data_IF_844129091297
#
_entry.id   IF_844129091297
#
_cell.length_a   1.000
_cell.length_b   1.000
_cell.length_c   1.000
_cell.angle_alpha   90.00
_cell.angle_beta   90.00
_cell.angle_gamma   90.00
#
_symmetry.space_group_name_H-M   'P 1'
#
loop_
_entity.id
_entity.type
_entity.pdbx_description
1 polymer ?
#
# COMPACT_ATOMS: atom_id res chain seq x y z
N UNK A 1 -13.44 4.01 -13.49
CA UNK A 1 -13.78 3.15 -14.34
C UNK A 1 -12.89 2.31 -14.45
N UNK A 2 -12.49 1.01 -13.56
CA UNK A 2 -11.80 0.15 -13.30
C UNK A 2 -12.12 -0.97 -14.51
N UNK A 3 -11.22 -0.58 -15.46
CA UNK A 3 -11.20 -2.21 -16.28
C UNK A 3 -10.78 -3.02 -15.80
N UNK A 4 -11.02 -4.24 -15.15
CA UNK A 4 -10.40 -5.12 -14.72
C UNK A 4 -9.19 -5.82 -15.52
N UNK A 5 -7.97 -6.23 -14.95
CA UNK A 5 -6.84 -6.43 -16.08
C UNK A 5 -7.43 -7.73 -16.39
N UNK A 6 -7.21 -7.60 -17.38
CA UNK A 6 -7.97 -9.22 -18.10
C UNK A 6 -6.85 -10.04 -18.58
N UNK A 7 -6.17 -10.50 -17.73
CA UNK A 7 -5.04 -11.79 -17.79
C UNK A 7 -5.26 -12.95 -18.94
N UNK A 8 -6.59 -12.82 -19.08
CA UNK A 8 -6.81 -14.36 -19.51
C UNK A 8 -6.31 -14.89 -21.06
N UNK A 9 -5.08 -14.27 -21.12
CA UNK A 9 -4.66 -14.20 -22.53
C UNK A 9 -3.20 -15.02 -22.71
N UNK A 10 -2.30 -15.02 -21.00
CA UNK A 10 -1.45 -15.88 -20.74
C UNK A 10 -1.36 -16.75 -19.58
N UNK A 11 -2.06 -17.78 -20.14
CA UNK A 11 -1.81 -19.02 -19.62
C UNK A 11 -0.99 -19.91 -19.59
N UNK A 12 -0.24 -20.56 -18.70
CA UNK A 12 1.17 -21.51 -18.95
C UNK A 12 0.79 -22.34 -19.82
N UNK A 13 1.54 -23.12 -20.54
CA UNK A 13 1.56 -24.34 -21.49
C UNK A 13 1.11 -25.32 -19.77
N UNK A 14 0.20 -26.67 -20.68
CA UNK A 14 0.06 -27.63 -20.01
C UNK A 14 1.10 -27.92 -18.88
N UNK A 15 2.32 -28.20 -20.25
CA UNK A 15 3.46 -28.81 -19.15
C UNK A 15 4.31 -27.95 -18.27
N UNK A 16 4.25 -26.63 -18.71
CA UNK A 16 5.03 -25.81 -17.70
C UNK A 16 3.92 -25.67 -16.33
N UNK A 17 2.32 -25.60 -16.57
CA UNK A 17 1.99 -25.53 -15.52
C UNK A 17 2.23 -26.60 -14.47
N UNK A 18 2.19 -28.03 -15.09
CA UNK A 18 2.54 -29.28 -14.46
C UNK A 18 3.70 -29.28 -13.71
N UNK A 19 4.99 -28.89 -14.60
CA UNK A 19 6.13 -28.33 -13.92
C UNK A 19 6.22 -27.58 -12.48
N UNK A 20 5.50 -26.24 -12.64
CA UNK A 20 5.32 -25.57 -11.47
C UNK A 20 4.38 -26.15 -10.64
N UNK A 21 3.83 -27.03 -10.42
CA UNK A 21 2.47 -27.89 -9.57
C UNK A 21 4.10 -28.73 -8.94
N UNK A 22 4.62 -29.41 -9.50
CA UNK A 22 5.43 -30.50 -8.85
C UNK A 22 6.84 -29.55 -8.34
N UNK A 23 6.84 -28.38 -8.85
CA UNK A 23 8.07 -27.65 -7.87
C UNK A 23 7.48 -26.74 -6.64
N UNK A 24 6.66 -26.23 -7.22
CA UNK A 24 5.93 -25.21 -6.32
C UNK A 24 6.21 -25.49 -4.72
N UNK A 25 5.64 -26.74 -4.27
CA UNK A 25 6.19 -26.58 -2.73
C UNK A 25 7.88 -26.48 -2.33
N UNK A 26 8.60 -27.14 -2.78
CA UNK A 26 10.01 -27.17 -2.83
C UNK A 26 10.21 -25.56 -2.94
N UNK A 27 10.01 -25.09 -4.02
CA UNK A 27 10.18 -23.62 -4.13
C UNK A 27 10.02 -22.44 -2.97
N UNK A 28 8.14 -22.95 -2.16
CA UNK A 28 8.18 -22.76 -1.18
C UNK A 28 8.90 -23.03 0.39
N UNK A 29 9.23 -24.22 0.39
CA UNK A 29 9.78 -24.45 1.43
C UNK A 29 10.93 -23.68 1.44
N UNK A 30 11.66 -23.48 0.21
CA UNK A 30 13.45 -23.04 0.52
C UNK A 30 12.99 -20.99 0.05
N UNK A 31 11.66 -20.83 0.20
CA UNK A 31 11.68 -19.15 0.06
C UNK A 31 12.79 -18.34 0.45
N UNK A 32 12.35 -18.75 1.96
CA UNK A 32 13.44 -17.25 2.85
C UNK A 32 14.42 -17.47 2.59
N UNK A 33 15.21 -18.77 2.21
CA UNK A 33 17.11 -18.67 1.59
C UNK A 33 17.02 -18.12 0.41
N UNK A 34 16.26 -18.25 -1.08
CA UNK A 34 15.99 -17.74 -1.75
C UNK A 34 15.92 -16.35 -2.15
N UNK A 35 15.12 -15.95 -1.09
CA UNK A 35 15.24 -14.40 -1.36
C UNK A 35 16.19 -14.07 -0.48
N UNK A 36 16.96 -14.37 0.80
CA UNK A 36 17.67 -13.89 1.34
C UNK A 36 18.86 -13.49 0.33
N UNK A 37 19.76 -14.99 -0.66
CA UNK A 37 20.23 -14.74 -1.46
C UNK A 37 19.88 -13.91 -2.63
N UNK A 38 18.77 -13.41 -2.88
CA UNK A 38 18.42 -12.93 -4.64
C UNK A 38 18.87 -11.53 -3.59
N UNK A 39 18.20 -10.97 -2.04
CA UNK A 39 18.66 -9.13 -2.10
C UNK A 39 19.78 -9.54 -1.71
N UNK A 40 20.87 -10.03 -1.17
CA UNK A 40 22.18 -10.16 -1.21
C UNK A 40 23.39 -9.94 -2.59
N UNK A 41 22.32 -10.71 -3.70
CA UNK A 41 23.13 -10.57 -4.62
C UNK A 41 22.84 -9.27 -5.74
N UNK A 42 21.18 -8.87 -5.66
CA UNK A 42 20.81 -7.65 -6.57
C UNK A 42 21.73 -6.60 -6.08
N UNK A 43 21.49 -6.28 -4.20
CA UNK A 43 22.78 -5.04 -3.80
C UNK A 43 24.11 -5.10 -4.10
N UNK A 44 24.25 -6.04 -4.14
CA UNK A 44 25.91 -6.67 -4.61
C UNK A 44 26.30 -6.09 -5.61
N UNK A 45 25.13 -6.14 -6.90
CA UNK A 45 25.51 -6.12 -8.55
C UNK A 45 24.77 -4.75 -8.43
N UNK A 46 23.90 -4.16 -7.87
CA UNK A 46 23.15 -2.83 -8.36
C UNK A 46 23.49 -2.07 -6.68
N UNK A 47 23.99 -1.83 -6.22
CA UNK A 47 23.82 -1.11 -4.74
C UNK A 47 23.43 0.42 -4.70
N UNK A 48 23.06 1.10 -5.83
CA UNK A 48 22.24 2.54 -5.74
C UNK A 48 20.67 1.66 -5.77
N UNK A 49 20.33 0.12 -6.19
CA UNK A 49 18.59 0.12 -5.69
C UNK A 49 18.72 0.53 -4.09
N UNK A 50 19.58 -0.42 -3.23
CA UNK A 50 19.51 0.05 -1.83
C UNK A 50 19.33 1.23 -1.31
N UNK A 51 20.05 2.26 -2.01
CA UNK A 51 20.58 3.45 -1.85
C UNK A 51 19.41 4.53 -2.04
N UNK A 52 18.85 4.05 -3.29
CA UNK A 52 17.99 5.23 -3.25
C UNK A 52 16.37 4.75 -3.73
N UNK A 53 16.43 3.79 -4.23
CA UNK A 53 14.94 3.14 -4.66
C UNK A 53 14.05 2.16 -3.48
N UNK A 54 14.62 1.30 -3.07
CA UNK A 54 14.15 -0.09 -1.53
C UNK A 54 14.09 0.79 -0.87
N UNK A 55 13.63 0.04 0.18
CA UNK A 55 13.11 0.49 1.74
C UNK A 55 14.21 -0.16 2.81
N UNK A 56 15.03 0.46 2.85
CA UNK A 56 15.93 0.05 4.09
C UNK A 56 15.82 -0.33 4.90
N UNK A 57 14.52 0.17 5.55
CA UNK A 57 14.02 0.01 7.24
C UNK A 57 13.40 -1.50 6.77
N UNK A 58 12.32 -1.38 5.84
CA UNK A 58 11.57 -3.12 5.45
C UNK A 58 12.77 -4.20 5.13
N UNK A 59 14.06 -3.15 4.55
CA UNK A 59 14.90 -4.51 4.24
C UNK A 59 15.64 -5.31 5.90
N UNK A 60 16.03 -4.14 6.65
CA UNK A 60 16.60 -4.63 7.91
C UNK A 60 16.03 -5.82 8.71
N UNK A 61 14.49 -5.48 8.73
CA UNK A 61 13.28 -5.94 9.45
C UNK A 61 13.28 -7.09 8.70
N UNK A 62 13.25 -6.93 7.24
CA UNK A 62 13.09 -9.03 6.78
C UNK A 62 11.31 -8.83 6.06
N UNK A 63 11.21 -7.19 6.28
CA UNK A 63 9.49 -7.30 5.78
C UNK A 63 9.17 -7.65 4.52
N UNK A 64 10.16 -6.62 3.45
CA UNK A 64 9.86 -6.54 1.86
C UNK A 64 10.34 -7.88 1.33
N UNK A 65 11.49 -8.40 1.59
CA UNK A 65 11.95 -10.21 1.47
C UNK A 65 10.65 -11.06 1.65
N UNK A 66 9.76 -10.94 2.49
CA UNK A 66 8.96 -12.03 2.12
C UNK A 66 7.62 -11.63 0.81
N UNK A 67 6.98 -9.95 1.59
CA UNK A 67 6.49 -9.51 0.44
C UNK A 67 6.35 -9.81 -0.99
N UNK A 68 8.24 -10.03 -1.55
CA UNK A 68 7.88 -10.03 -3.09
C UNK A 68 8.09 -11.95 -3.27
N UNK A 69 8.74 -12.44 -2.34
CA UNK A 69 8.18 -13.79 -2.60
C UNK A 69 7.17 -14.43 -2.39
N UNK A 70 5.84 -13.62 -1.12
CA UNK A 70 4.34 -13.75 -1.73
C UNK A 70 3.82 -13.96 -2.73
N UNK A 71 4.48 -12.65 -3.23
CA UNK A 71 3.41 -11.89 -4.00
C UNK A 71 3.42 -13.12 -5.80
N UNK A 72 4.85 -13.66 -5.95
CA UNK A 72 5.37 -14.51 -6.88
C UNK A 72 4.83 -16.01 -6.71
N UNK A 73 4.78 -16.23 -4.89
CA UNK A 73 4.31 -18.30 -4.90
C UNK A 73 2.99 -17.85 -5.12
N UNK A 74 2.10 -17.15 -5.09
CA UNK A 74 0.90 -16.38 -4.41
C UNK A 74 0.10 -16.83 -6.28
N UNK A 75 1.04 -15.82 -7.44
CA UNK A 75 0.58 -15.49 -8.45
C UNK A 75 0.70 -17.48 -9.38
N UNK A 76 1.82 -17.79 -8.85
CA UNK A 76 2.29 -19.28 -9.47
C UNK A 76 1.07 -20.21 -9.17
N UNK A 77 0.89 -20.00 -7.42
CA UNK A 77 0.11 -21.14 -7.25
C UNK A 77 -1.80 -20.41 -8.00
N UNK A 78 -1.92 -19.48 -7.93
CA UNK A 78 -3.56 -19.09 -8.89
C UNK A 78 -3.16 -19.54 -10.15
N UNK A 79 -1.88 -19.62 -11.16
CA UNK A 79 -1.63 -20.25 -12.54
C UNK A 79 -1.90 -21.49 -12.41
N UNK A 80 -2.04 -22.43 -11.77
CA UNK A 80 -1.57 -23.82 -11.44
C UNK A 80 -3.05 -24.49 -11.02
N UNK A 81 -3.69 -23.62 -9.95
CA UNK A 81 -4.78 -24.22 -9.23
C UNK A 81 -6.14 -23.04 -9.96
N UNK A 82 -7.13 -23.86 -10.81
CA UNK A 82 -7.61 -23.71 -11.75
C UNK A 82 -9.49 -23.15 -10.44
N UNK A 83 -9.63 -23.71 -9.32
CA UNK A 83 -10.55 -23.09 -8.55
C UNK A 83 -10.38 -22.03 -7.67
N UNK A 84 -8.68 -21.49 -7.89
CA UNK A 84 -8.51 -20.27 -7.22
C UNK A 84 -9.11 -18.77 -8.31
N UNK A 85 -9.14 -17.58 -8.09
CA UNK A 85 -9.40 -16.60 -8.51
C UNK A 85 -8.29 -15.97 -9.38
N UNK A 86 -7.90 -15.55 -9.88
CA UNK A 86 -6.97 -14.44 -10.78
C UNK A 86 -6.65 -13.83 -9.18
N UNK A 87 -5.93 -13.62 -9.36
CA UNK A 87 -4.96 -12.39 -8.03
C UNK A 87 -5.17 -10.77 -8.57
N UNK A 88 -5.91 -10.59 -9.37
CA UNK A 88 -6.46 -9.04 -9.87
C UNK A 88 -6.09 -7.88 -9.01
N UNK A 89 -6.32 -7.97 -7.77
CA UNK A 89 -6.53 -7.26 -6.64
C UNK A 89 -5.09 -6.96 -6.24
N UNK A 90 -4.11 -8.33 -6.32
CA UNK A 90 -3.12 -8.18 -5.72
C UNK A 90 -1.78 -7.65 -6.71
N UNK A 91 -2.21 -7.40 -7.83
CA UNK A 91 -1.58 -7.19 -8.98
C UNK A 91 -1.64 -5.32 -9.17
N UNK A 92 -3.05 -5.25 -8.43
CA UNK A 92 -3.44 -3.79 -9.46
C UNK A 92 -3.00 -3.01 -7.77
N UNK A 93 -2.17 -3.69 -6.55
CA UNK A 93 -1.86 -2.66 -5.72
C UNK A 93 -0.41 -3.15 -5.83
N UNK A 94 -0.01 -4.17 -6.46
CA UNK A 94 1.93 -3.99 -6.82
C UNK A 94 1.71 -2.95 -7.53
N UNK A 95 1.44 -3.15 -8.76
CA UNK A 95 1.18 -1.66 -9.90
C UNK A 95 1.24 -0.90 -9.84
N UNK A 96 0.18 -0.19 -8.98
CA UNK A 96 -0.15 1.43 -8.21
C UNK A 96 1.11 1.76 -7.28
N UNK A 97 1.81 0.53 -6.85
CA UNK A 97 2.80 0.82 -5.74
C UNK A 97 4.16 0.69 -6.48
N UNK A 98 4.25 0.47 -7.86
CA UNK A 98 5.48 0.35 -8.39
C UNK A 98 5.26 1.87 -9.79
N UNK A 99 4.23 2.30 -9.87
CA UNK A 99 3.76 3.43 -10.40
C UNK A 99 4.57 4.27 -9.27
N UNK A 100 3.84 4.88 -8.03
CA UNK A 100 4.26 5.54 -7.48
C UNK A 100 6.04 5.34 -7.03
N UNK A 101 6.60 4.69 -7.55
CA UNK A 101 8.15 4.23 -7.37
C UNK A 101 8.98 5.16 -8.65
N UNK A 102 7.76 5.18 -9.60
CA UNK A 102 8.43 5.26 -10.86
C UNK A 102 9.56 4.00 -11.36
N UNK A 103 8.93 2.89 -11.35
CA UNK A 103 9.76 1.87 -11.80
C UNK A 103 9.26 0.85 -13.42
N UNK A 104 10.20 1.01 -14.23
CA UNK A 104 10.16 0.77 -15.40
C UNK A 104 10.30 -0.80 -15.89
N UNK A 105 10.34 -0.70 -17.54
CA UNK A 105 9.73 -2.19 -17.18
C UNK A 105 11.67 -2.88 -17.56
N UNK A 106 12.80 -1.73 -17.91
CA UNK A 106 14.30 -2.91 -17.94
C UNK A 106 14.37 -3.11 -16.78
N UNK A 107 13.76 -2.66 -15.75
CA UNK A 107 13.66 -2.93 -13.79
C UNK A 107 13.52 -4.09 -13.80
N UNK A 108 12.70 -4.97 -14.45
CA UNK A 108 12.06 -6.88 -14.18
C UNK A 108 13.22 -7.74 -14.87
N UNK A 109 13.80 -7.16 -15.91
CA UNK A 109 14.75 -8.14 -16.10
C UNK A 109 16.01 -8.02 -15.07
N UNK A 110 16.87 -6.84 -14.18
CA UNK A 110 17.43 -6.54 -13.47
C UNK A 110 17.10 -7.68 -11.82
N UNK A 111 15.58 -7.59 -11.45
CA UNK A 111 14.78 -8.56 -10.59
C UNK A 111 14.99 -9.82 -11.37
N UNK A 112 14.77 -10.35 -12.41
CA UNK A 112 14.78 -11.53 -12.66
C UNK A 112 16.34 -12.15 -12.75
N UNK A 113 17.24 -12.03 -13.54
CA UNK A 113 18.33 -12.34 -13.45
C UNK A 113 19.40 -12.96 -12.37
N UNK A 114 18.91 -11.66 -11.08
CA UNK A 114 19.49 -12.15 -10.00
C UNK A 114 18.25 -13.05 -8.96
N UNK A 115 17.03 -12.92 -9.55
CA UNK A 115 16.30 -13.51 -8.86
C UNK A 115 16.73 -15.31 -9.13
N UNK A 116 16.88 -15.53 -10.55
CA UNK A 116 16.77 -16.87 -11.23
C UNK A 116 18.34 -17.57 -10.54
N UNK A 117 19.51 -16.90 -10.19
CA UNK A 117 20.55 -16.77 -9.91
C UNK A 117 20.84 -17.32 -8.25
N UNK A 118 19.77 -16.50 -7.74
CA UNK A 118 19.48 -17.00 -6.11
C UNK A 118 18.65 -18.37 -6.03
N UNK A 119 17.76 -18.37 -7.00
CA UNK A 119 16.77 -19.83 -7.20
C UNK A 119 17.77 -21.25 -7.42
N UNK A 120 18.70 -21.07 -8.65
CA UNK A 120 19.91 -21.85 -8.73
C UNK A 120 20.77 -22.13 -7.86
N UNK A 121 21.31 -20.96 -7.21
CA UNK A 121 22.47 -20.94 -6.15
C UNK A 121 22.03 -21.93 -4.73
N UNK A 122 20.71 -21.92 -4.45
CA UNK A 122 19.76 -22.50 -3.38
C UNK A 122 19.25 -23.89 -3.66
N UNK A 123 18.63 -24.00 -4.74
CA UNK A 123 18.39 -25.43 -4.70
C UNK A 123 19.29 -26.21 -5.49
N UNK A 124 20.39 -25.82 -6.17
CA UNK A 124 21.47 -26.62 -7.03
C UNK A 124 20.57 -26.97 -8.11
N UNK A 125 21.99 -26.83 -9.38
CA UNK A 125 21.66 -26.66 -10.88
C UNK A 125 21.12 -28.08 -11.45
N UNK A 126 21.13 -28.93 -10.01
CA UNK A 126 20.53 -30.84 -10.50
C UNK A 126 18.78 -30.68 -9.95
N UNK A 127 18.63 -30.12 -9.22
CA UNK A 127 16.94 -29.31 -9.41
C UNK A 127 16.60 -28.50 -10.47
N UNK A 128 17.16 -27.57 -10.39
CA UNK A 128 16.82 -26.20 -11.68
C UNK A 128 17.05 -26.63 -12.77
N UNK A 129 16.78 -28.13 -13.52
CA UNK A 129 16.88 -28.26 -14.46
C UNK A 129 16.40 -27.70 -15.95
N UNK A 130 16.95 -27.27 -17.53
CA UNK A 130 16.24 -26.50 -18.27
C UNK A 130 14.90 -26.94 -18.07
N UNK A 131 14.06 -27.99 -18.19
CA UNK A 131 12.98 -27.64 -18.07
C UNK A 131 12.26 -27.06 -16.45
N UNK A 132 12.65 -27.07 -15.72
CA UNK A 132 12.24 -26.38 -14.60
C UNK A 132 12.46 -24.98 -14.35
N UNK A 133 13.50 -24.81 -15.05
CA UNK A 133 13.81 -22.92 -15.41
C UNK A 133 12.75 -22.33 -16.45
N UNK A 134 12.94 -22.93 -17.67
CA UNK A 134 11.70 -22.47 -18.30
C UNK A 134 10.48 -22.32 -17.92
N UNK A 135 9.65 -23.65 -16.88
CA UNK A 135 8.51 -23.13 -16.47
C UNK A 135 8.21 -22.00 -15.79
N UNK A 136 9.07 -22.01 -14.39
CA UNK A 136 9.31 -20.75 -13.60
C UNK A 136 9.67 -19.63 -14.29
N UNK A 137 10.82 -19.51 -15.46
CA UNK A 137 10.26 -18.25 -16.45
C UNK A 137 9.67 -17.64 -17.23
N UNK A 138 8.92 -18.88 -17.63
CA UNK A 138 7.25 -18.37 -17.84
C UNK A 138 6.28 -17.85 -16.81
N UNK A 139 6.45 -18.46 -15.97
CA UNK A 139 5.66 -17.75 -14.68
C UNK A 139 5.99 -15.92 -14.21
N UNK A 140 7.33 -16.09 -13.99
CA UNK A 140 7.59 -14.58 -14.09
C UNK A 140 7.27 -13.39 -14.85
N UNK A 141 7.47 -14.34 -16.41
CA UNK A 141 7.77 -13.36 -17.60
C UNK A 141 6.13 -12.73 -17.53
N UNK A 142 4.78 -13.89 -17.29
CA UNK A 142 3.66 -13.74 -17.19
C UNK A 142 2.98 -12.46 -16.15
N UNK A 143 3.68 -12.80 -14.84
CA UNK A 143 3.12 -11.93 -14.22
C UNK A 143 4.29 -9.96 -14.29
N UNK A 144 5.40 -10.31 -14.54
CA UNK A 144 5.66 -8.76 -14.89
C UNK A 144 5.50 -8.04 -16.58
N UNK A 145 5.41 -8.81 -17.38
CA UNK A 145 4.48 -8.30 -18.32
C UNK A 145 3.02 -7.93 -17.96
N UNK A 146 2.03 -8.85 -17.14
CA UNK A 146 1.11 -8.07 -16.65
C UNK A 146 0.82 -6.53 -15.60
N UNK A 147 2.09 -6.51 -15.06
CA UNK A 147 2.27 -5.56 -14.18
C UNK A 147 3.12 -4.30 -14.89
N UNK A 148 3.67 -4.84 -15.71
CA UNK A 148 4.22 -3.55 -17.30
C UNK A 148 3.06 -2.77 -17.43
N UNK A 149 2.46 -3.70 -18.41
CA UNK A 149 1.30 -3.58 -19.25
C UNK A 149 -0.23 -2.28 -17.73
N UNK A 150 -0.19 -2.62 -17.05
CA UNK A 150 -0.98 -2.13 -15.54
C UNK A 150 0.47 -0.32 -15.47
N UNK A 151 1.65 -0.62 -15.02
CA UNK A 151 2.03 0.10 -14.89
C UNK A 151 2.21 1.70 -16.20
N UNK A 152 2.42 0.93 -17.35
CA UNK A 152 2.25 1.94 -18.69
C UNK A 152 1.05 2.60 -18.59
N UNK A 153 -0.46 1.92 -17.88
CA UNK A 153 -1.48 2.57 -18.18
C UNK A 153 -1.85 3.71 -17.31
N UNK A 154 -1.12 3.17 -15.96
CA UNK A 154 -0.69 4.26 -14.73
C UNK A 154 -0.17 5.48 -15.34
N UNK A 155 0.90 5.39 -16.21
CA UNK A 155 1.65 6.19 -16.41
C UNK A 155 1.02 7.49 -17.62
N UNK A 156 0.36 6.46 -18.39
CA UNK A 156 -0.55 7.26 -19.73
C UNK A 156 -1.90 7.81 -18.91
N UNK A 157 -2.70 7.36 -18.29
CA UNK A 157 -3.39 8.09 -17.84
C UNK A 157 -3.51 9.31 -16.15
N UNK A 158 -2.01 9.74 -16.10
CA UNK A 158 -1.38 10.05 -15.40
C UNK A 158 -0.65 11.37 -16.22
N UNK A 159 -0.36 11.51 -17.79
CA UNK A 159 -0.16 11.65 -18.46
C UNK A 159 1.49 12.30 -18.61
N UNK A 160 2.23 10.92 -18.12
CA UNK A 160 3.76 11.15 -18.09
C UNK A 160 4.09 9.92 -18.67
N UNK A 161 5.37 9.87 -19.28
CA UNK A 161 6.50 9.16 -19.41
C UNK A 161 6.44 7.87 -18.17
N UNK A 162 6.65 7.13 -18.80
CA UNK A 162 7.13 5.83 -17.77
C UNK A 162 8.46 6.45 -17.00
N UNK A 163 8.58 6.22 -15.53
CA UNK A 163 9.41 6.44 -14.18
C UNK A 163 9.31 8.03 -14.16
N UNK A 164 8.74 9.21 -15.20
CA UNK A 164 8.36 10.28 -14.70
C UNK A 164 7.13 10.74 -13.95
N UNK A 165 7.25 10.01 -13.16
CA UNK A 165 6.46 10.30 -11.57
C UNK A 165 6.80 11.49 -10.61
N UNK A 166 8.17 12.13 -10.82
CA UNK A 166 8.45 12.80 -9.74
C UNK A 166 7.97 14.36 -10.23
N UNK A 167 8.11 15.08 -9.28
CA UNK A 167 7.81 16.62 -8.93
C UNK A 167 8.33 17.25 -7.62
N UNK A 168 8.69 18.12 -8.17
CA UNK A 168 9.42 19.47 -7.11
C UNK A 168 8.43 19.98 -6.50
N UNK A 169 8.05 19.96 -4.85
CA UNK A 169 7.48 20.88 -4.61
C UNK A 169 7.59 21.77 -3.25
N UNK A 170 7.25 22.76 -3.10
CA UNK A 170 7.48 23.74 -1.62
C UNK A 170 6.21 23.44 -0.68
N UNK A 171 6.54 23.34 0.14
CA UNK A 171 6.05 23.33 1.14
C UNK A 171 5.39 24.88 1.70
N UNK A 172 3.57 24.70 2.02
CA UNK A 172 3.07 26.14 1.84
C UNK A 172 1.98 26.31 3.23
N UNK A 173 1.93 24.86 4.07
CA UNK A 173 1.39 24.74 5.43
C UNK A 173 2.52 23.95 6.18
N UNK A 174 2.30 23.58 7.46
CA UNK A 174 2.73 22.45 7.94
C UNK A 174 1.64 22.82 9.55
N UNK A 175 1.19 21.75 9.98
CA UNK A 175 0.03 21.74 10.92
C UNK A 175 0.61 20.67 11.77
N UNK A 176 1.16 20.55 13.19
CA UNK A 176 1.49 19.38 13.77
C UNK A 176 0.68 19.33 14.76
N UNK A 177 -0.16 18.01 14.77
CA UNK A 177 -1.02 17.52 15.75
C UNK A 177 -0.33 16.83 16.71
N UNK A 178 -0.87 17.23 17.90
CA UNK A 178 -0.05 17.32 19.50
C UNK A 178 0.49 15.79 19.96
N UNK A 179 0.34 14.55 18.83
CA UNK A 179 0.62 13.46 19.07
C UNK A 179 1.23 12.74 18.19
N UNK A 180 2.57 13.70 17.81
CA UNK A 180 3.66 13.41 16.63
C UNK A 180 3.23 12.90 15.47
N UNK A 181 2.08 13.77 14.47
CA UNK A 181 1.78 14.05 13.80
C UNK A 181 1.89 15.12 13.24
N UNK A 182 2.52 15.25 11.56
CA UNK A 182 2.64 16.53 11.20
C UNK A 182 1.81 16.65 9.86
N UNK A 183 0.70 17.48 9.17
CA UNK A 183 0.35 17.42 8.23
C UNK A 183 0.72 18.61 7.01
N UNK A 184 1.35 18.10 6.30
CA UNK A 184 2.30 18.93 5.16
C UNK A 184 0.92 19.08 3.85
N UNK A 185 0.84 20.83 3.77
CA UNK A 185 0.48 21.11 1.82
C UNK A 185 1.71 21.25 1.60
N UNK A 186 1.61 20.62 0.33
CA UNK A 186 2.47 21.11 -0.55
C UNK A 186 1.80 21.50 -2.25
N UNK A 187 2.44 22.69 -3.14
CA UNK A 187 2.09 23.22 -4.08
C UNK A 187 3.37 22.87 -5.41
N UNK A 188 3.16 22.95 -6.47
CA UNK A 188 4.14 23.11 -7.39
C UNK A 188 4.58 24.74 -8.29
N UNK A 189 5.80 25.14 -8.08
CA UNK A 189 6.40 26.41 -8.76
C UNK A 189 6.22 26.58 -10.08
N UNK A 190 6.22 25.37 -10.75
CA UNK A 190 5.97 25.08 -12.24
C UNK A 190 4.71 25.03 -12.43
N UNK A 191 4.46 23.83 -12.80
CA UNK A 191 2.88 23.95 -12.69
C UNK A 191 2.27 22.96 -11.57
N UNK A 192 0.40 23.44 -11.61
CA UNK A 192 -0.11 22.88 -10.47
C UNK A 192 -0.01 21.39 -10.57
N UNK A 193 -0.27 21.01 -9.31
CA UNK A 193 -0.27 19.40 -8.81
C UNK A 193 -1.36 18.95 -9.33
N UNK A 194 -1.76 17.48 -9.88
CA UNK A 194 -2.68 17.04 -10.44
C UNK A 194 -3.78 16.72 -9.44
N UNK A 195 -5.27 16.70 -9.86
CA UNK A 195 -6.18 16.28 -8.97
C UNK A 195 -5.80 14.46 -8.30
N UNK A 196 -6.28 14.15 -7.46
CA UNK A 196 -6.38 13.07 -6.81
C UNK A 196 -7.78 12.39 -6.50
N UNK A 197 -7.97 11.42 -6.43
CA UNK A 197 -8.99 10.49 -5.76
C UNK A 197 -8.84 10.47 -3.98
N UNK A 198 -9.74 10.28 -3.56
CA UNK A 198 -10.07 9.93 -1.99
C UNK A 198 -9.71 8.81 -1.63
N UNK A 199 -8.31 8.81 -1.32
CA UNK A 199 -8.12 7.14 -0.51
C UNK A 199 -6.32 7.00 -1.32
N UNK A 200 -5.89 7.70 -2.61
CA UNK A 200 -4.85 7.68 -3.13
C UNK A 200 -3.94 8.13 -2.30
N UNK A 201 -2.37 8.09 -2.61
CA UNK A 201 -1.10 8.37 -2.01
C UNK A 201 -0.10 8.73 -2.99
N UNK A 202 0.56 9.48 -2.21
CA UNK A 202 2.12 10.02 -3.02
C UNK A 202 3.39 9.30 -2.55
N UNK A 203 4.28 9.27 -2.88
CA UNK A 203 5.68 8.94 -2.19
C UNK A 203 6.45 10.00 -2.55
N UNK A 204 6.52 10.39 -1.06
CA UNK A 204 7.61 11.53 -0.45
C UNK A 204 9.38 11.36 -0.36
N UNK A 205 9.96 11.70 -1.01
CA UNK A 205 11.46 11.73 -1.10
C UNK A 205 12.29 12.42 -0.07
N UNK A 206 13.39 12.07 0.18
CA UNK A 206 14.29 12.47 1.34
C UNK A 206 15.75 12.37 1.17
N UNK A 207 16.73 13.09 1.19
CA UNK A 207 17.44 12.90 0.93
C UNK A 207 18.41 12.57 2.76
N UNK A 208 19.02 11.43 2.81
CA UNK A 208 19.18 11.13 4.09
C UNK A 208 21.18 11.79 4.49
N UNK A 209 21.45 11.69 5.16
CA UNK A 209 22.72 12.77 5.76
C UNK A 209 23.67 11.92 5.32
N UNK A 210 23.58 10.51 5.13
CA UNK A 210 24.74 9.74 4.35
C UNK A 210 24.64 9.37 2.47
N UNK A 211 23.74 10.70 2.17
CA UNK A 211 23.39 11.26 0.85
C UNK A 211 22.45 10.52 0.34
N UNK A 212 22.05 9.22 0.62
CA UNK A 212 20.82 8.27 0.12
C UNK A 212 20.01 8.84 0.27
N UNK A 213 18.99 8.73 -1.16
CA UNK A 213 17.36 9.20 -1.03
C UNK A 213 16.35 7.72 -0.71
N UNK A 214 15.16 8.05 0.23
CA UNK A 214 14.58 7.13 0.98
C UNK A 214 13.14 7.39 0.59
N UNK A 215 12.23 7.11 0.12
CA UNK A 215 11.11 7.62 -0.36
C UNK A 215 9.67 6.59 0.90
N UNK A 216 9.04 7.42 1.18
CA UNK A 216 7.68 6.85 1.72
C UNK A 216 6.55 7.10 1.62
N UNK A 217 5.22 6.05 1.19
CA UNK A 217 4.09 6.48 0.78
C UNK A 217 3.15 7.20 2.08
N UNK A 218 2.60 8.37 1.86
CA UNK A 218 2.10 9.21 2.55
C UNK A 218 0.02 8.94 1.55
N UNK A 219 -0.67 8.72 2.63
CA UNK A 219 -2.30 8.33 2.00
C UNK A 219 -2.53 10.42 2.16
N UNK A 220 -3.32 10.99 0.82
CA UNK A 220 -3.78 12.06 1.07
C UNK A 220 -4.61 12.40 1.16
N UNK A 221 -4.18 13.32 2.21
CA UNK A 221 -5.97 14.29 3.16
C UNK A 221 -6.27 15.45 2.10
N UNK A 222 -6.80 16.29 2.51
CA UNK A 222 -7.36 17.38 1.63
C UNK A 222 -8.76 16.81 0.54
N UNK A 223 -9.40 17.99 0.56
CA UNK A 223 -9.84 18.13 -0.87
C UNK A 223 -9.24 18.03 -1.87
N UNK A 224 -9.72 17.09 -3.01
CA UNK A 224 -9.06 17.31 -3.97
C UNK A 224 -9.35 18.82 -4.91
N UNK A 225 -8.41 19.57 -5.17
CA UNK A 225 -8.62 20.57 -6.86
C UNK A 225 -7.25 21.47 -6.05
N UNK A 226 -7.25 22.90 -6.52
CA UNK A 226 -6.81 23.78 -6.03
C UNK A 226 -5.16 23.74 -6.36
N UNK A 227 -4.63 22.95 -7.07
CA UNK A 227 -3.22 22.37 -7.47
C UNK A 227 -2.13 22.02 -6.24
N UNK A 228 -2.69 21.73 -5.14
CA UNK A 228 -2.42 21.38 -3.75
C UNK A 228 -2.59 19.67 -3.28
N UNK A 229 -1.49 19.57 -2.86
CA UNK A 229 -1.62 18.13 -1.88
C UNK A 229 -1.30 17.84 -0.68
N UNK A 230 -2.13 17.77 0.04
CA UNK A 230 -1.40 17.69 1.65
C UNK A 230 -1.43 15.79 1.94
N UNK A 231 -0.48 15.49 3.02
CA UNK A 231 -0.31 14.58 3.21
C UNK A 231 0.12 14.68 4.83
N UNK A 232 -0.50 12.96 5.44
CA UNK A 232 -0.10 13.23 6.99
C UNK A 232 1.22 12.12 7.44
N UNK A 233 1.95 12.79 8.10
CA UNK A 233 2.89 12.13 8.27
C UNK A 233 3.40 11.59 10.17
N UNK A 234 3.05 10.36 10.37
CA UNK A 234 3.25 9.84 12.25
C UNK A 234 4.74 9.56 11.79
N UNK A 235 5.28 10.24 13.16
CA UNK A 235 6.89 10.63 13.67
C UNK A 235 7.03 8.96 13.98
N UNK A 236 7.86 7.92 13.39
CA UNK A 236 8.11 6.82 13.83
C UNK A 236 8.86 6.62 14.47
N UNK A 237 9.21 6.69 16.28
CA UNK A 237 10.41 6.29 16.99
C UNK A 237 10.92 5.23 16.96
N UNK A 238 12.06 5.28 17.61
CA UNK A 238 12.71 4.08 17.66
C UNK A 238 12.44 3.57 18.75
N UNK A 239 12.79 2.11 18.82
CA UNK A 239 12.18 1.46 20.18
C UNK A 239 12.70 -0.10 20.38
N UNK A 240 12.35 -0.92 21.26
CA UNK A 240 12.45 -2.36 21.32
C UNK A 240 11.80 -2.67 20.11
N UNK A 241 10.55 -2.50 19.46
CA UNK A 241 10.42 -3.21 18.54
C UNK A 241 10.77 -2.66 16.64
N UNK A 242 11.82 -1.98 16.55
CA UNK A 242 12.63 -1.79 15.97
C UNK A 242 13.46 -0.18 15.58
N UNK A 243 14.51 0.29 14.52
CA UNK A 243 14.93 1.44 14.41
C UNK A 243 14.01 2.28 14.39
N UNK A 244 14.16 3.84 14.68
CA UNK A 244 13.63 4.73 14.34
C UNK A 244 13.65 5.42 12.64
N UNK A 245 12.45 5.19 12.26
CA UNK A 245 12.12 5.65 11.03
C UNK A 245 12.77 6.84 9.98
N UNK A 246 13.66 6.30 9.15
CA UNK A 246 14.08 7.60 8.68
C UNK A 246 13.84 8.06 7.84
N UNK A 247 12.74 8.45 7.17
CA UNK A 247 11.82 9.35 6.40
C UNK A 247 11.13 10.20 7.61
N UNK A 248 10.43 9.53 8.04
CA UNK A 248 9.46 10.25 9.16
C UNK A 248 10.05 11.31 9.76
N UNK A 249 10.97 10.61 10.39
CA UNK A 249 12.28 11.57 11.30
C UNK A 249 12.26 12.75 10.50
N UNK A 250 13.10 12.37 9.64
CA UNK A 250 13.85 13.47 8.94
C UNK A 250 12.50 14.60 8.41
N UNK A 251 11.78 14.50 8.09
CA UNK A 251 10.45 15.08 7.83
C UNK A 251 10.03 15.93 8.55
N UNK A 252 9.81 15.49 9.62
CA UNK A 252 9.50 15.98 10.76
C UNK A 252 10.72 17.20 11.48
N UNK A 253 11.91 16.51 11.56
CA UNK A 253 12.75 17.11 11.82
C UNK A 253 13.56 18.77 11.07
N UNK A 254 13.63 18.48 9.72
CA UNK A 254 13.87 19.19 8.78
C UNK A 254 13.35 19.69 8.06
N UNK A 255 11.80 19.85 7.68
CA UNK A 255 10.46 19.72 6.69
C UNK A 255 9.86 20.99 7.04
N UNK A 256 9.80 21.87 6.94
CA UNK A 256 8.93 23.24 7.45
C UNK A 256 8.39 23.82 6.18
N UNK A 257 7.91 25.31 6.60
CA UNK A 257 6.93 25.94 5.34
C UNK A 257 8.67 27.07 4.49
N UNK A 258 8.18 26.88 2.92
CA UNK A 258 9.36 27.43 2.21
C UNK A 258 10.37 26.35 1.92
N UNK A 259 10.46 24.85 2.45
CA UNK A 259 11.43 24.33 2.29
C UNK A 259 10.80 23.63 0.63
N UNK A 260 11.89 22.58 0.03
CA UNK A 260 11.48 22.32 -0.97
C UNK A 260 11.48 20.48 -0.87
N UNK A 261 10.71 20.07 -1.07
CA UNK A 261 10.25 18.49 -1.20
C UNK A 261 10.23 17.56 -2.23
N UNK A 262 10.83 16.54 -2.48
CA UNK A 262 10.21 15.45 -3.85
C UNK A 262 9.14 14.73 -3.43
N UNK A 263 7.84 14.76 -4.48
CA UNK A 263 6.73 13.98 -4.22
C UNK A 263 6.73 13.12 -5.12
N UNK A 264 6.07 12.42 -5.42
CA UNK A 264 5.29 11.56 -6.97
C UNK A 264 3.72 12.10 -7.03
N UNK A 265 3.32 11.62 -8.19
CA UNK A 265 2.00 11.76 -8.70
C UNK A 265 1.45 10.84 -7.87
N UNK A 266 0.01 11.23 -7.84
CA UNK A 266 -1.20 10.53 -6.59
C UNK A 266 -1.09 8.86 -7.34
N UNK A 267 -1.04 7.80 -6.51
CA UNK A 267 -1.63 6.62 -6.72
C UNK A 267 -2.23 6.26 -6.04
N UNK A 268 -2.73 4.64 -6.07
CA UNK A 268 -3.30 3.61 -4.88
C UNK A 268 -4.75 3.45 -5.98
N UNK A 269 -5.31 1.99 -5.50
CA UNK A 269 -6.40 1.20 -6.04
C UNK A 269 -7.45 1.08 -4.60
N UNK A 270 -6.89 1.46 -3.39
CA UNK A 270 -7.76 1.43 -2.49
C UNK A 270 -8.68 2.96 -2.43
N UNK A 271 -9.54 3.05 -3.32
CA UNK A 271 -10.10 4.66 -3.27
C UNK A 271 -11.61 4.88 -3.46
N UNK A 272 -12.21 6.31 -3.24
CA UNK A 272 -13.56 6.49 -2.95
C UNK A 272 -14.24 6.45 -4.27
N UNK A 273 -15.21 5.29 -4.50
CA UNK A 273 -15.91 5.70 -5.82
C UNK A 273 -17.03 6.65 -5.81
N UNK A 274 -16.59 8.28 -6.66
CA UNK A 274 -16.89 9.56 -6.68
C UNK A 274 -17.76 9.45 -7.17
N UNK A 275 -18.65 8.27 -8.51
CA UNK A 275 -19.58 8.05 -9.32
C UNK A 275 -20.61 8.04 -8.64
N UNK A 276 -20.69 6.76 -7.63
CA UNK A 276 -21.89 6.59 -6.68
C UNK A 276 -21.62 6.55 -5.16
N UNK A 277 -23.09 6.77 -4.34
CA UNK A 277 -22.98 6.95 -2.93
C UNK A 277 -23.50 6.09 -2.43
N UNK A 278 -23.57 5.15 -2.39
CA UNK A 278 -23.38 3.76 -1.36
C UNK A 278 -23.42 4.40 0.04
N UNK A 279 -23.82 4.39 1.15
CA UNK A 279 -23.25 4.25 2.68
C UNK A 279 -21.79 3.71 2.92
N UNK A 280 -21.22 4.33 3.81
CA UNK A 280 -19.41 3.77 3.61
C UNK A 280 -19.55 3.51 5.08
N UNK A 281 -18.66 2.60 5.17
CA UNK A 281 -17.97 2.05 6.45
C UNK A 281 -16.52 2.31 6.68
N UNK A 282 -15.92 3.10 7.43
CA UNK A 282 -14.73 3.45 7.75
C UNK A 282 -14.04 2.93 8.92
N UNK A 283 -13.66 2.12 8.81
CA UNK A 283 -12.73 1.15 9.86
C UNK A 283 -11.60 1.08 9.71
N UNK A 284 -10.68 1.62 10.81
CA UNK A 284 -9.16 2.00 10.82
C UNK A 284 -8.56 1.80 12.23
N UNK A 285 -7.55 1.68 12.12
CA UNK A 285 -6.53 1.54 13.40
C UNK A 285 -5.14 2.61 13.85
N UNK A 286 -5.19 3.14 14.40
CA UNK A 286 -4.10 4.19 14.64
C UNK A 286 -3.41 5.57 13.27
N UNK A 287 -2.40 4.74 13.14
CA UNK A 287 -2.09 6.30 11.64
C UNK A 287 -2.87 5.72 10.42
N UNK A 288 -3.59 4.06 10.17
CA UNK A 288 -4.69 4.33 9.56
C UNK A 288 -5.90 4.86 9.15
N UNK A 289 -6.38 5.74 10.27
CA UNK A 289 -7.09 6.82 9.76
C UNK A 289 -6.52 8.13 8.73
N UNK A 290 -5.57 7.95 8.44
CA UNK A 290 -5.06 9.08 7.10
C UNK A 290 -6.08 8.86 6.03
N UNK A 291 -6.17 8.24 5.56
CA UNK A 291 -7.34 7.40 4.31
C UNK A 291 -8.94 8.05 4.40
N UNK A 292 -8.95 7.33 5.84
CA UNK A 292 -10.19 7.91 6.11
C UNK A 292 -10.42 9.20 6.29
N UNK A 293 -9.70 10.47 6.87
CA UNK A 293 -9.74 11.82 7.01
C UNK A 293 -10.28 12.51 5.54
N UNK A 294 -9.23 11.66 4.62
CA UNK A 294 -9.00 12.40 3.40
C UNK A 294 -10.28 11.81 2.58
N UNK A 295 -10.61 10.85 2.75
CA UNK A 295 -12.60 10.09 2.30
C UNK A 295 -13.32 11.61 2.89
N UNK A 296 -13.53 11.29 3.94
CA UNK A 296 -14.43 12.50 4.92
C UNK A 296 -14.13 13.76 4.24
N UNK A 297 -12.75 14.61 4.12
CA UNK A 297 -12.56 15.56 3.96
C UNK A 297 -13.08 15.67 2.56
N UNK A 298 -13.12 15.11 1.46
CA UNK A 298 -13.92 14.97 0.64
C UNK A 298 -14.98 15.24 -0.05
N UNK A 299 -16.10 14.18 1.29
CA UNK A 299 -17.39 13.77 1.53
C UNK A 299 -17.90 15.52 1.80
N UNK A 300 -17.04 16.33 2.97
CA UNK A 300 -17.65 17.45 3.41
C UNK A 300 -17.85 18.50 2.51
N UNK A 301 -17.11 18.38 1.24
CA UNK A 301 -17.13 19.10 -0.11
C UNK A 301 -18.16 18.94 -1.33
N UNK A 302 -18.45 17.64 -1.20
CA UNK A 302 -18.92 17.09 -1.80
C UNK A 302 -20.28 16.48 -2.31
N UNK A 303 -20.23 15.53 -1.02
CA UNK A 303 -21.22 14.95 -0.71
C UNK A 303 -21.83 15.07 0.55
N UNK A 304 -22.46 16.08 1.20
CA UNK A 304 -22.20 16.13 3.10
C UNK A 304 -23.34 14.96 3.56
N UNK A 305 -24.05 14.89 2.74
CA UNK A 305 -25.63 14.19 3.07
C UNK A 305 -24.97 12.39 3.21
N UNK A 306 -24.02 11.96 2.58
CA UNK A 306 -24.12 10.40 2.54
C UNK A 306 -23.82 9.79 4.12
N UNK A 307 -24.27 8.46 4.26
CA UNK A 307 -24.42 8.10 5.49
C UNK A 307 -23.16 7.56 5.58
N UNK A 308 -22.55 7.83 6.25
CA UNK A 308 -20.64 7.27 6.55
C UNK A 308 -20.86 6.44 8.25
N UNK A 309 -20.20 5.52 8.49
CA UNK A 309 -20.09 4.81 9.98
C UNK A 309 -18.63 4.89 10.09
N UNK A 310 -17.80 6.03 10.82
CA UNK A 310 -16.15 5.48 11.20
C UNK A 310 -16.72 4.68 11.97
N UNK A 311 -14.94 3.89 12.59
CA UNK A 311 -15.53 3.33 13.27
C UNK A 311 -13.62 2.88 13.78
N UNK A 312 -13.06 3.80 14.53
CA UNK A 312 -11.65 3.91 14.58
C UNK A 312 -10.95 3.44 16.35
N UNK A 313 -9.79 2.43 16.49
CA UNK A 313 -9.18 2.06 17.35
C UNK A 313 -7.72 2.68 17.13
N UNK A 314 -7.88 2.97 18.64
CA UNK A 314 -6.62 3.32 18.85
C UNK A 314 -6.04 3.32 20.31
N UNK A 315 -5.09 3.08 21.17
CA UNK A 315 -4.48 2.95 22.47
C UNK A 315 -5.89 3.89 23.09
N UNK A 316 -5.31 5.43 22.60
CA UNK A 316 -6.32 6.25 23.86
C UNK A 316 -6.71 7.82 22.81
N UNK A 317 -7.85 8.50 23.55
CA UNK A 317 -7.69 10.15 22.95
C UNK A 317 -6.47 10.45 22.44
N UNK A 318 -5.25 10.53 23.57
CA UNK A 318 -3.96 11.45 23.36
C UNK A 318 -3.16 10.76 22.11
N UNK A 319 -3.29 9.58 21.90
CA UNK A 319 -2.64 9.41 20.98
C UNK A 319 -3.17 8.67 19.39
N UNK A 320 -4.40 9.03 19.61
CA UNK A 320 -5.47 8.76 18.16
C UNK A 320 -4.89 10.07 17.03
N UNK A 321 -4.26 9.81 15.76
CA UNK A 321 -3.89 10.77 15.65
C UNK A 321 -5.31 11.40 14.22
N UNK A 322 -4.89 12.83 14.12
CA UNK A 322 -6.23 13.80 13.79
C UNK A 322 -7.77 13.33 14.27
N UNK A 323 -7.61 12.92 15.71
CA UNK A 323 -8.66 13.14 16.62
C UNK A 323 -9.45 14.36 16.35
N UNK A 324 -8.58 15.40 16.54
CA UNK A 324 -9.38 17.05 16.68
C UNK A 324 -10.12 16.87 15.07
N UNK A 325 -9.32 16.60 14.63
CA UNK A 325 -10.03 17.00 13.10
C UNK A 325 -11.18 15.97 12.38
N UNK A 326 -10.96 14.78 12.66
CA UNK A 326 -12.17 13.73 12.66
C UNK A 326 -13.78 14.51 13.34
N UNK A 327 -13.44 14.73 14.69
CA UNK A 327 -14.40 15.40 15.26
C UNK A 327 -14.86 16.51 14.59
N UNK A 328 -14.13 17.71 13.99
CA UNK A 328 -14.46 18.85 12.98
C UNK A 328 -15.21 18.36 12.38
N UNK A 329 -15.02 17.02 11.66
CA UNK A 329 -15.74 16.84 10.35
C UNK A 329 -16.84 16.17 10.48
N UNK A 330 -16.94 15.73 11.90
CA UNK A 330 -17.98 15.03 12.55
C UNK A 330 -19.46 16.26 12.67
N UNK A 331 -18.94 17.53 13.09
CA UNK A 331 -19.58 18.17 13.22
C UNK A 331 -20.04 18.47 11.90
N UNK A 332 -19.71 18.48 10.68
CA UNK A 332 -19.57 19.19 9.32
C UNK A 332 -20.39 18.01 8.37
N UNK A 333 -20.92 16.84 9.07
CA UNK A 333 -21.18 16.08 8.10
C UNK A 333 -22.61 15.59 8.75
N UNK A 334 -23.87 15.58 8.66
CA UNK A 334 -24.80 15.30 9.21
C UNK A 334 -24.90 13.77 9.03
N UNK A 335 -24.51 13.02 8.10
CA UNK A 335 -24.96 11.76 8.05
C UNK A 335 -23.74 10.97 8.47
N UNK A 336 -22.37 11.52 9.26
CA UNK A 336 -21.36 11.17 9.70
C UNK A 336 -21.70 10.42 11.40
N UNK A 337 -21.63 9.47 11.42
CA UNK A 337 -21.74 8.37 13.00
C UNK A 337 -20.30 8.08 12.93
N UNK A 338 -19.84 8.43 14.36
CA UNK A 338 -18.43 8.21 14.74
C UNK A 338 -18.58 7.08 15.92
N UNK A 339 -17.68 6.16 15.71
CA UNK A 339 -17.72 4.80 17.07
C UNK A 339 -15.73 4.65 17.16
N UNK A 340 -16.06 5.54 18.37
CA UNK A 340 -14.42 5.26 19.03
C UNK A 340 -13.90 3.81 20.13
N UNK A 341 -12.72 3.48 19.87
CA UNK A 341 -12.22 2.48 20.40
C UNK A 341 -11.23 2.90 20.95
N UNK A 342 -10.95 2.07 22.09
CA UNK A 342 -9.32 3.01 22.90
C UNK A 342 -9.70 1.25 23.52
N UNK A 343 -8.03 1.21 24.05
CA UNK A 343 -7.75 0.21 25.02
C UNK A 343 -7.30 0.80 26.52
N UNK A 344 -7.31 1.97 26.03
CA UNK A 344 -7.58 2.63 27.63
C UNK A 344 -8.60 3.14 27.85
N UNK A 345 -9.52 3.04 29.35
CA UNK A 345 -10.33 4.14 29.44
C UNK A 345 -10.64 4.89 28.96
N UNK A 346 -12.00 5.60 28.38
CA UNK A 346 -12.16 7.11 27.86
C UNK A 346 -13.31 7.15 27.78
N UNK A 347 -14.15 8.30 28.18
CA UNK A 347 -14.78 9.28 28.11
C UNK A 347 -15.91 9.07 26.68
N UNK A 348 -16.83 8.83 26.11
CA UNK A 348 -17.69 8.64 24.72
C UNK A 348 -16.94 7.83 23.64
N UNK A 349 -16.24 6.37 24.39
CA UNK A 349 -15.31 5.99 23.46
C UNK A 349 -15.47 4.14 24.18
N UNK A 350 -15.97 3.21 23.28
CA UNK A 350 -15.80 2.15 23.94
C UNK A 350 -14.53 1.14 23.93
N UNK A 351 -14.42 0.60 25.55
CA UNK A 351 -12.97 0.25 26.02
C UNK A 351 -12.54 -0.99 24.89
N UNK A 352 -11.20 -1.43 24.78
CA UNK A 352 -11.03 -2.92 24.12
C UNK A 352 -10.63 -2.57 22.58
N UNK A 353 -10.57 -3.58 22.09
CA UNK A 353 -10.30 -3.78 20.66
C UNK A 353 -11.51 -3.78 19.51
N UNK A 354 -11.71 -3.06 18.66
CA UNK A 354 -12.94 -2.89 17.59
C UNK A 354 -13.71 -3.99 17.46
N UNK A 355 -14.63 -4.43 18.20
CA UNK A 355 -15.93 -5.70 17.79
C UNK A 355 -16.83 -4.83 16.72
N UNK A 356 -16.85 -5.67 15.70
CA UNK A 356 -17.73 -5.44 14.91
C UNK A 356 -19.07 -5.90 15.26
N UNK A 357 -19.20 -6.84 15.75
CA UNK A 357 -20.88 -7.33 16.81
C UNK A 357 -21.42 -6.20 17.58
N UNK A 358 -20.38 -5.43 18.11
CA UNK A 358 -21.04 -4.50 18.84
C UNK A 358 -21.59 -3.04 17.69
N UNK A 359 -21.20 -2.85 16.31
CA UNK A 359 -21.55 -2.38 15.21
C UNK A 359 -22.81 -2.43 14.43
N UNK A 360 -23.80 -1.24 14.49
CA UNK A 360 -25.03 -1.55 13.34
C UNK A 360 -24.46 -1.13 12.08
N UNK A 361 -24.04 -1.68 10.95
CA UNK A 361 -23.34 -2.03 9.91
C UNK A 361 -24.86 -1.52 8.76
N UNK A 362 -24.76 -0.23 8.23
CA UNK A 362 -25.46 -0.04 6.89
C UNK A 362 -25.50 -1.21 6.30
N UNK A 363 -26.81 -1.58 5.44
CA UNK A 363 -27.07 -2.78 4.72
C UNK A 363 -26.34 -2.02 2.93
N UNK A 364 -25.89 -2.66 2.24
CA UNK A 364 -25.36 -2.53 0.87
C UNK A 364 -24.67 -1.22 1.48
N UNK A 365 -23.92 -1.11 2.20
CA UNK A 365 -22.16 -0.06 2.49
C UNK A 365 -20.70 -0.56 1.46
N UNK A 366 -20.30 0.16 1.45
CA UNK A 366 -18.53 -0.25 0.87
C UNK A 366 -17.82 -0.06 2.37
N UNK A 367 -16.74 -0.74 2.66
CA UNK A 367 -16.08 -0.68 3.83
C UNK A 367 -14.57 -0.67 3.30
N UNK A 368 -14.41 0.49 3.83
CA UNK A 368 -12.62 0.76 3.79
C UNK A 368 -11.89 0.52 4.96
N UNK A 369 -10.61 -0.38 4.84
CA UNK A 369 -9.97 -1.17 6.10
C UNK A 369 -8.45 -0.42 6.15
N UNK A 370 -8.05 0.08 6.88
CA UNK A 370 -7.06 0.85 7.06
C UNK A 370 -6.05 0.24 8.48
N UNK A 371 -4.87 -0.42 8.54
CA UNK A 371 -4.51 -0.92 10.16
C UNK A 371 -3.44 -1.71 9.96
N UNK A 372 -2.88 -2.12 10.86
CA UNK A 372 -1.66 -3.10 11.40
C UNK A 372 -2.47 -4.45 10.87
N UNK A 373 -1.41 -5.49 10.30
CA UNK A 373 -1.89 -6.75 9.94
C UNK A 373 -3.41 -7.68 10.61
N UNK A 374 -3.09 -7.77 12.09
CA UNK A 374 -3.63 -8.07 13.08
C UNK A 374 -5.17 -7.79 12.71
N UNK A 375 -5.29 -5.95 12.84
CA UNK A 375 -6.61 -5.05 12.95
C UNK A 375 -7.18 -5.60 11.52
N UNK A 376 -6.35 -5.81 10.21
CA UNK A 376 -7.02 -5.82 9.09
C UNK A 376 -8.12 -7.15 8.87
N UNK A 377 -7.05 -8.42 9.21
CA UNK A 377 -7.33 -9.76 9.59
C UNK A 377 -8.72 -10.07 10.06
N UNK A 378 -8.67 -9.00 11.68
CA UNK A 378 -9.93 -9.16 12.18
C UNK A 378 -11.57 -8.78 11.57
N UNK A 379 -10.94 -7.78 10.88
CA UNK A 379 -12.13 -6.90 10.49
C UNK A 379 -12.52 -7.96 9.27
N UNK A 380 -11.43 -7.49 8.41
CA UNK A 380 -12.24 -8.98 7.11
C UNK A 380 -12.67 -10.12 7.52
N UNK A 381 -12.17 -10.85 8.51
CA UNK A 381 -13.10 -11.85 9.39
C UNK A 381 -14.62 -11.80 9.32
N UNK A 382 -14.23 -10.68 10.78
CA UNK A 382 -15.61 -10.32 10.87
C UNK A 382 -16.90 -9.78 9.56
N UNK A 383 -16.40 -9.20 8.99
CA UNK A 383 -17.26 -8.70 7.50
C UNK A 383 -17.46 -10.04 6.94
N UNK A 384 -16.78 -10.91 6.33
CA UNK A 384 -16.99 -12.03 6.09
C UNK A 384 -17.94 -12.98 6.60
N UNK A 385 -18.02 -13.26 7.97
CA UNK A 385 -18.56 -13.70 9.05
C UNK A 385 -20.05 -13.05 8.80
N UNK A 386 -20.52 -12.03 8.78
CA UNK A 386 -21.37 -11.21 8.28
C UNK A 386 -22.45 -11.33 7.25
N UNK A 387 -22.02 -11.39 6.10
CA UNK A 387 -21.90 -11.61 4.87
C UNK A 387 -21.33 -10.75 3.94
N UNK A 388 -21.23 -10.02 4.23
CA UNK A 388 -20.68 -9.12 3.42
C UNK A 388 -19.42 -9.43 2.31
N UNK A 389 -20.25 -8.99 1.13
CA UNK A 389 -19.46 -9.05 -0.20
C UNK A 389 -17.79 -8.94 -0.11
N UNK A 390 -16.91 -9.48 -0.79
CA UNK A 390 -15.48 -9.37 -1.09
C UNK A 390 -15.35 -8.00 -1.69
N UNK A 391 -15.72 -7.82 -3.15
CA UNK A 391 -16.17 -6.75 -4.08
C UNK A 391 -16.26 -5.70 -3.19
N UNK A 392 -16.80 -5.41 -2.07
CA UNK A 392 -16.80 -4.49 -1.23
C UNK A 392 -16.37 -4.16 -0.26
N UNK A 393 -15.22 -5.08 -0.14
CA UNK A 393 -14.10 -4.34 1.05
C UNK A 393 -12.76 -4.15 0.47
N UNK A 394 -12.68 -3.05 1.08
CA UNK A 394 -11.66 -2.05 -0.04
C UNK A 394 -10.42 -1.93 1.47
N UNK A 395 -9.06 -2.43 1.43
CA UNK A 395 -8.44 -2.75 2.13
C UNK A 395 -6.81 -2.17 1.65
N UNK A 396 -6.42 -0.89 2.60
CA UNK A 396 -4.82 -0.77 2.60
C UNK A 396 -4.08 -1.29 3.18
N UNK A 397 -2.48 -1.22 3.24
CA UNK A 397 -1.81 -1.32 4.66
C UNK A 397 -0.38 -1.35 4.53
N UNK A 398 0.14 -0.31 5.37
CA UNK A 398 1.27 0.94 5.27
C UNK A 398 2.40 -0.17 5.32
N UNK A 399 2.73 -1.68 5.76
CA UNK A 399 3.12 -2.28 5.57
C UNK A 399 3.50 -3.90 4.67
N UNK A 400 4.43 -3.76 4.18
CA UNK A 400 4.43 -5.34 3.16
C UNK A 400 3.96 -5.85 3.72
N UNK A 401 2.58 -6.97 3.20
CA UNK A 401 1.71 -7.77 3.38
C UNK A 401 2.85 -9.31 3.47
N UNK A 402 2.47 -10.04 4.64
CA UNK A 402 3.18 -11.72 4.78
C UNK A 402 2.36 -12.64 3.92
N UNK A 403 2.90 -14.04 3.10
CA UNK A 403 2.97 -14.74 2.34
C UNK A 403 1.62 -15.68 3.17
N UNK A 404 2.23 -15.48 4.56
CA UNK A 404 1.29 -16.51 5.56
C UNK A 404 -0.10 -15.77 6.11
N UNK A 405 -0.27 -14.70 5.85
CA UNK A 405 -1.51 -13.76 5.75
C UNK A 405 -2.76 -14.41 5.03
N UNK A 406 -2.35 -15.01 4.17
CA UNK A 406 -2.94 -15.96 3.55
C UNK A 406 -4.47 -15.46 2.77
N UNK A 407 -4.66 -14.30 3.00
CA UNK A 407 -6.46 -14.11 3.06
C UNK A 407 -6.80 -12.88 1.89
N UNK A 408 -6.03 -12.45 0.89
CA UNK A 408 -6.01 -11.46 -0.10
C UNK A 408 -6.75 -12.45 -1.15
#
# INVERSE_FOLDING_TARGET
>A
MNTPVTTRDRELSPEHAEVVRATLPLVGAHIDEITAEFYRTLFGNHPDLLRNLFNRGNQAEGTQPRALAASIARFATCLVDPDLPHPAAMLSRIGHKHASLGITADQYEVVHDNLFAAIVAVLGADVVTEPVAAAWDSVYWAMADTLIELERRLYAESGVEAGAVYRTATVVSRVDDAVGVAVFTVESAADPLPEFVPGQYISVGVTLPDGARQLRQYSLVGAPGGGRLSFAVKRVAGGPDGPAGEVSNRLHDTLGVGDVVEITLPFGDVTLDTASSPPLVLLSAGIGITPMIGMLEYLAVHDPNRTVLVAHADRAPHTHPLRTRLLELAAQLPGLNVELWYSEPAVAARQGRLDLSALDLPAAADYFLCGGAEFLRAMRTGLRERGVAADRVHSEQFTPTDWRDGTA
#
